data_IF_968661787036
#
_entry.id   IF_968661787036
#
_cell.length_a   1.000
_cell.length_b   1.000
_cell.length_c   1.000
_cell.angle_alpha   90.00
_cell.angle_beta   90.00
_cell.angle_gamma   90.00
#
_symmetry.space_group_name_H-M   'P 1'
#
loop_
_entity.id
_entity.type
_entity.pdbx_description
1 polymer ?
#
# COMPACT_ATOMS: atom_id res chain seq x y z
N UNK A 1 -12.71 2.53 -20.77
CA UNK A 1 -11.87 3.51 -21.61
C UNK A 1 -10.81 2.48 -20.90
N UNK A 2 -9.62 2.18 -21.55
CA UNK A 2 -8.42 1.47 -21.13
C UNK A 2 -7.52 1.82 -20.21
N UNK A 3 -6.10 1.25 -19.52
CA UNK A 3 -5.73 1.93 -18.46
C UNK A 3 -5.05 3.32 -19.43
N UNK A 4 -4.16 2.38 -20.41
CA UNK A 4 -3.07 3.17 -21.17
C UNK A 4 -3.53 4.83 -21.87
N UNK A 5 -5.32 4.43 -22.55
CA UNK A 5 -5.73 5.90 -22.58
C UNK A 5 -6.55 6.76 -21.89
N UNK A 6 -6.71 6.23 -20.68
CA UNK A 6 -6.88 7.27 -19.48
C UNK A 6 -5.66 7.87 -19.10
N UNK A 7 -4.17 7.28 -18.28
CA UNK A 7 -3.25 7.68 -18.54
C UNK A 7 -2.24 7.84 -19.21
N UNK A 8 -2.87 8.88 -20.46
CA UNK A 8 -2.08 8.98 -21.60
C UNK A 8 -0.56 8.35 -21.93
N UNK A 9 -0.95 6.79 -21.37
CA UNK A 9 0.64 5.99 -21.51
C UNK A 9 0.05 5.12 -22.74
N UNK A 10 0.39 5.33 -24.15
CA UNK A 10 0.12 4.74 -25.47
C UNK A 10 0.77 3.70 -25.23
N UNK A 11 -0.13 2.23 -25.55
CA UNK A 11 0.71 0.71 -25.91
C UNK A 11 1.49 1.09 -27.15
N UNK A 12 3.14 1.03 -27.26
CA UNK A 12 4.08 1.35 -28.35
C UNK A 12 4.63 0.23 -29.32
N UNK A 13 4.87 -1.07 -28.12
CA UNK A 13 5.12 -2.40 -28.47
C UNK A 13 4.77 -3.52 -27.93
N UNK A 14 5.01 -4.66 -28.18
CA UNK A 14 4.89 -6.10 -27.27
C UNK A 14 5.15 -7.59 -28.29
N UNK A 15 5.58 -8.23 -27.76
CA UNK A 15 5.41 -9.79 -28.16
C UNK A 15 4.51 -10.36 -27.72
N UNK A 16 4.06 -11.67 -28.11
CA UNK A 16 3.05 -12.24 -27.33
C UNK A 16 3.61 -14.05 -27.73
N UNK A 17 3.68 -14.87 -27.25
CA UNK A 17 4.19 -16.21 -27.11
C UNK A 17 3.01 -17.21 -26.80
N UNK A 18 3.36 -18.54 -26.75
CA UNK A 18 2.46 -19.76 -26.23
C UNK A 18 3.13 -20.54 -25.09
N UNK A 19 2.44 -20.32 -24.32
CA UNK A 19 2.77 -20.68 -22.68
C UNK A 19 1.67 -20.89 -21.93
N UNK A 20 1.89 -21.36 -20.93
CA UNK A 20 1.22 -20.87 -19.51
C UNK A 20 0.84 -19.36 -19.43
N UNK A 21 -0.68 -18.86 -18.99
CA UNK A 21 -0.53 -17.44 -18.95
C UNK A 21 0.47 -16.64 -17.98
N UNK A 22 0.56 -15.45 -18.84
CA UNK A 22 1.84 -14.81 -18.31
C UNK A 22 1.88 -13.78 -18.88
N UNK A 23 1.70 -12.19 -18.09
CA UNK A 23 1.43 -11.03 -18.57
C UNK A 23 3.03 -10.26 -18.19
N UNK A 24 3.34 -9.75 -18.74
CA UNK A 24 4.90 -9.03 -18.77
C UNK A 24 4.31 -7.49 -19.20
N UNK A 25 4.47 -6.91 -18.59
CA UNK A 25 4.57 -5.19 -18.82
C UNK A 25 5.75 -4.02 -18.53
N UNK A 26 6.14 -3.48 -19.73
CA UNK A 26 7.20 -2.47 -19.41
C UNK A 26 6.66 -1.48 -19.56
N UNK A 27 7.12 -0.38 -18.55
CA UNK A 27 6.32 1.28 -18.71
C UNK A 27 7.97 2.01 -18.65
N UNK A 28 7.66 3.28 -19.47
CA UNK A 28 8.16 4.31 -19.48
C UNK A 28 7.93 5.48 -18.97
N UNK A 29 8.55 6.08 -18.04
CA UNK A 29 7.89 7.68 -17.64
C UNK A 29 9.26 8.68 -17.94
N UNK A 30 8.93 9.50 -18.01
CA UNK A 30 10.27 10.69 -17.83
C UNK A 30 9.35 11.80 -16.79
N UNK A 31 10.88 12.38 -16.42
CA UNK A 31 11.13 13.34 -14.68
C UNK A 31 12.09 14.51 -15.49
N UNK A 32 11.88 15.24 -14.79
CA UNK A 32 13.20 16.46 -14.80
C UNK A 32 13.86 15.85 -14.23
N UNK A 33 15.13 16.09 -14.88
CA UNK A 33 16.32 15.54 -14.20
C UNK A 33 16.76 16.21 -12.13
N UNK A 34 17.31 14.85 -11.53
CA UNK A 34 17.58 15.38 -10.07
C UNK A 34 16.14 15.14 -9.39
N UNK A 35 14.85 15.44 -9.96
CA UNK A 35 13.97 15.50 -9.09
C UNK A 35 13.12 13.62 -9.27
N UNK A 36 13.17 12.98 -9.73
CA UNK A 36 12.84 11.16 -9.48
C UNK A 36 12.64 11.13 -7.63
N UNK A 37 11.06 10.80 -7.84
CA UNK A 37 11.27 10.42 -6.30
C UNK A 37 11.63 8.85 -5.94
N UNK A 38 12.32 8.75 -4.90
CA UNK A 38 13.48 7.45 -4.53
C UNK A 38 12.86 7.06 -3.14
N UNK A 39 13.43 5.66 -3.17
CA UNK A 39 13.35 5.27 -1.67
C UNK A 39 14.01 5.93 -0.73
N UNK A 40 15.42 6.05 -0.96
CA UNK A 40 15.84 6.74 0.03
C UNK A 40 15.93 8.65 0.17
N UNK A 41 16.24 8.74 1.33
CA UNK A 41 16.26 10.29 1.39
C UNK A 41 15.28 10.66 2.51
N UNK A 42 14.73 9.59 3.35
CA UNK A 42 13.80 10.27 4.82
C UNK A 42 14.70 10.98 5.75
N UNK A 43 14.42 11.55 6.02
CA UNK A 43 15.28 12.17 7.42
C UNK A 43 14.98 12.16 9.00
N UNK A 44 15.78 12.18 9.49
CA UNK A 44 15.00 12.26 11.28
C UNK A 44 13.68 13.53 11.64
N UNK A 45 12.96 12.93 11.85
CA UNK A 45 11.68 14.12 12.48
C UNK A 45 11.05 14.41 10.84
N UNK A 46 10.92 14.04 9.93
CA UNK A 46 10.12 13.97 8.95
C UNK A 46 8.79 12.78 9.54
N UNK A 47 7.94 13.31 8.98
CA UNK A 47 6.78 12.77 8.73
C UNK A 47 6.31 11.97 8.21
N UNK A 48 6.05 10.59 8.34
CA UNK A 48 5.05 9.40 7.13
C UNK A 48 3.77 9.31 6.76
N UNK A 49 3.49 9.87 5.89
CA UNK A 49 1.88 9.50 4.92
C UNK A 49 1.94 8.43 4.49
N UNK A 50 0.73 8.41 4.16
CA UNK A 50 -0.18 7.34 3.25
C UNK A 50 -0.97 8.24 2.06
N UNK A 51 -1.27 7.81 1.17
CA UNK A 51 -2.65 8.60 0.32
C UNK A 51 -3.53 7.01 0.36
N UNK A 52 -4.83 7.85 0.10
CA UNK A 52 -5.99 7.09 0.39
C UNK A 52 -6.05 6.18 1.97
N UNK A 53 -6.69 4.60 1.36
CA UNK A 53 -7.21 3.76 2.85
C UNK A 53 -6.66 2.52 2.40
N UNK A 54 -5.56 2.20 3.45
CA UNK A 54 -4.96 0.43 3.75
C UNK A 54 -5.48 -0.85 4.01
N UNK A 55 -5.61 -1.29 3.56
CA UNK A 55 -5.63 -2.88 3.78
C UNK A 55 -6.96 -3.47 2.42
N UNK A 56 -7.45 -2.52 1.38
CA UNK A 56 -8.36 -2.75 0.97
C UNK A 56 -8.52 -4.02 -0.58
N UNK A 57 -7.01 -4.37 -0.75
CA UNK A 57 -6.52 -4.84 -1.34
C UNK A 57 -6.85 -6.38 -1.10
N UNK A 58 -6.08 -6.54 -0.09
CA UNK A 58 -6.42 -7.69 1.27
C UNK A 58 -7.38 -8.46 1.34
N UNK A 59 -8.39 -7.28 2.16
CA UNK A 59 -9.61 -7.10 2.09
C UNK A 59 -10.50 -8.04 0.85
N UNK A 60 -10.43 -7.27 0.00
CA UNK A 60 -11.08 -6.98 -1.60
C UNK A 60 -10.71 -8.65 -2.01
N UNK A 61 -9.70 -9.20 -1.89
CA UNK A 61 -8.96 -10.31 -2.34
C UNK A 61 -10.03 -11.91 -1.15
N UNK A 62 -9.84 -11.38 -0.02
CA UNK A 62 -10.49 -12.64 0.64
C UNK A 62 -12.04 -12.42 0.70
N UNK A 63 -12.92 -11.46 0.11
CA UNK A 63 -14.04 -10.85 -0.02
C UNK A 63 -14.95 -11.84 -1.08
N UNK A 64 -13.71 -11.74 -2.09
CA UNK A 64 -13.84 -12.40 -3.60
C UNK A 64 -13.84 -13.23 -3.64
N UNK A 65 -13.21 -14.26 -2.28
CA UNK A 65 -13.17 -15.79 -2.54
C UNK A 65 -12.03 -16.55 -3.52
N UNK A 66 -11.18 -15.05 -3.82
CA UNK A 66 -9.94 -15.45 -4.21
C UNK A 66 -9.12 -15.88 -3.75
N UNK A 67 -9.05 -15.33 -2.05
CA UNK A 67 -7.75 -15.55 -1.12
C UNK A 67 -7.69 -17.58 -0.77
N UNK A 68 -6.92 -17.87 -1.06
CA UNK A 68 -6.81 -19.65 -1.30
C UNK A 68 -7.63 -19.83 0.06
N UNK A 69 -8.35 -20.28 0.68
CA UNK A 69 -9.16 -20.93 1.73
C UNK A 69 -8.32 -22.38 2.14
N UNK A 70 -7.82 -22.64 3.15
CA UNK A 70 -7.90 -23.88 3.54
C UNK A 70 -6.26 -24.56 3.12
N UNK A 71 -5.52 -23.53 2.42
CA UNK A 71 -3.77 -24.43 2.39
C UNK A 71 -2.69 -23.06 2.86
N UNK A 72 -2.16 -23.16 3.98
CA UNK A 72 -1.14 -22.95 4.21
C UNK A 72 -0.05 -22.71 3.38
N UNK A 73 -0.05 -21.71 2.62
CA UNK A 73 0.92 -21.12 1.66
C UNK A 73 1.90 -19.87 2.21
N UNK A 74 2.86 -21.22 2.44
CA UNK A 74 4.17 -20.56 3.24
C UNK A 74 4.20 -19.48 4.07
N UNK A 75 3.78 -19.83 5.29
CA UNK A 75 4.19 -18.84 6.42
C UNK A 75 3.16 -17.70 6.72
N UNK A 76 1.93 -17.57 5.84
CA UNK A 76 0.89 -16.30 5.67
C UNK A 76 -0.37 -17.02 6.68
N UNK A 77 -0.43 -17.44 7.97
CA UNK A 77 -1.32 -17.92 8.50
C UNK A 77 -2.51 -17.18 7.85
N UNK A 78 -3.88 -17.55 7.13
CA UNK A 78 -4.65 -16.80 6.92
C UNK A 78 -5.47 -16.28 8.54
N UNK A 79 -5.19 -15.03 8.43
CA UNK A 79 -5.76 -14.07 9.24
C UNK A 79 -6.92 -14.19 9.68
N UNK A 80 -6.93 -15.20 10.69
CA UNK A 80 -7.95 -15.94 11.69
C UNK A 80 -9.13 -14.75 12.07
N UNK A 81 -10.12 -14.87 11.58
CA UNK A 81 -11.56 -14.06 11.44
C UNK A 81 -12.15 -13.50 10.28
N UNK A 82 -11.50 -13.68 9.17
CA UNK A 82 -11.91 -13.50 7.56
C UNK A 82 -12.68 -14.41 7.22
N UNK A 83 -12.64 -15.57 7.57
CA UNK A 83 -13.64 -17.01 6.91
C UNK A 83 -15.10 -16.32 6.84
N UNK A 84 -15.54 -15.89 7.56
CA UNK A 84 -16.88 -15.40 7.75
C UNK A 84 -17.55 -13.90 6.67
N UNK A 85 -16.72 -13.11 5.93
CA UNK A 85 -16.74 -12.78 5.42
C UNK A 85 -17.65 -12.71 3.90
N UNK A 86 -19.18 -13.33 3.84
CA UNK A 86 -19.86 -13.33 3.15
C UNK A 86 -20.45 -12.21 1.81
N UNK A 87 -19.79 -12.30 0.68
CA UNK A 87 -20.20 -11.58 -0.64
C UNK A 87 -21.85 -11.35 -0.68
N UNK A 88 -22.46 -12.33 -0.33
CA UNK A 88 -24.13 -12.08 -0.57
C UNK A 88 -24.67 -11.42 0.93
N UNK A 89 -23.86 -11.03 1.63
CA UNK A 89 -24.28 -10.37 2.91
C UNK A 89 -23.79 -8.93 3.47
N UNK A 90 -23.38 -8.55 2.04
CA UNK A 90 -22.40 -7.30 1.90
C UNK A 90 -23.54 -6.37 1.36
N UNK A 91 -23.97 -4.79 1.59
CA UNK A 91 -24.52 -4.22 1.18
C UNK A 91 -23.37 -4.04 -0.37
N UNK A 92 -24.93 -3.88 -1.38
CA UNK A 92 -23.95 -3.80 -2.74
C UNK A 92 -23.23 -2.45 -3.09
N UNK A 93 -22.86 -1.32 -2.36
CA UNK A 93 -21.76 -0.63 -2.67
C UNK A 93 -20.64 -1.10 -1.82
N UNK A 94 -20.56 -1.76 -1.22
CA UNK A 94 -19.19 -2.52 -0.55
C UNK A 94 -18.90 -3.24 -1.37
N UNK A 95 -19.42 -3.62 -2.26
CA UNK A 95 -19.34 -4.75 -2.92
C UNK A 95 -18.28 -4.54 -4.33
N UNK A 96 -19.20 -3.29 -4.80
CA UNK A 96 -18.41 -2.89 -5.72
C UNK A 96 -17.01 -2.01 -5.65
N UNK A 97 -16.98 -1.32 -4.24
CA UNK A 97 -16.09 -0.74 -3.92
C UNK A 97 -15.10 -1.85 -3.73
N UNK A 98 -14.97 -2.62 -3.27
CA UNK A 98 -14.07 -3.85 -3.28
C UNK A 98 -13.50 -4.32 -4.41
N UNK A 99 -14.76 -4.61 -5.23
CA UNK A 99 -14.33 -5.01 -7.00
C UNK A 99 -13.41 -3.98 -7.20
N UNK A 100 -13.64 -3.11 -7.59
CA UNK A 100 -12.51 -1.78 -8.11
C UNK A 100 -11.19 -1.79 -7.23
N UNK A 101 -11.44 -1.91 -6.26
CA UNK A 101 -10.29 -1.62 -5.40
C UNK A 101 -9.21 -2.96 -5.74
N UNK A 102 -9.63 -4.21 -5.90
CA UNK A 102 -8.72 -5.54 -6.18
C UNK A 102 -8.56 -5.22 -8.33
N UNK A 103 -9.19 -5.09 -8.62
CA UNK A 103 -9.16 -5.34 -10.35
C UNK A 103 -8.94 -3.76 -10.86
N UNK A 104 -9.47 -2.51 -10.60
CA UNK A 104 -9.21 -1.49 -10.65
C UNK A 104 -8.14 -0.84 -10.02
N UNK A 105 -6.66 -1.19 -9.00
CA UNK A 105 -6.73 0.00 -8.41
C UNK A 105 -6.08 0.95 -9.24
N UNK A 106 -6.21 2.28 -8.36
CA UNK A 106 -5.94 4.10 -9.17
C UNK A 106 -4.54 4.19 -8.72
N UNK A 107 -3.85 3.92 -9.43
CA UNK A 107 -2.34 5.00 -9.47
C UNK A 107 -2.37 6.32 -9.10
N UNK A 108 -1.84 6.61 -7.80
CA UNK A 108 -1.85 7.77 -7.45
C UNK A 108 -0.63 9.11 -8.32
N UNK A 109 -0.60 9.15 -9.57
CA UNK A 109 0.00 9.95 -10.40
C UNK A 109 -0.17 11.39 -10.33
N UNK A 110 -1.19 12.01 -10.76
CA UNK A 110 -1.32 13.17 -10.48
C UNK A 110 -0.70 13.95 -8.79
N UNK A 111 -1.30 13.12 -8.02
CA UNK A 111 -0.62 13.92 -6.34
C UNK A 111 0.92 13.41 -6.82
N UNK A 112 1.37 12.28 -7.52
CA UNK A 112 2.71 12.06 -7.34
C UNK A 112 3.35 13.16 -7.56
N UNK A 113 3.06 13.30 -8.78
CA UNK A 113 3.72 14.42 -9.99
C UNK A 113 3.70 15.83 -9.35
N UNK A 114 2.31 16.49 -8.33
CA UNK A 114 2.40 17.49 -7.72
C UNK A 114 3.05 18.09 -6.58
N UNK A 115 3.07 16.77 -5.68
CA UNK A 115 3.62 16.43 -4.25
C UNK A 115 5.20 16.70 -4.52
N UNK A 116 6.19 16.26 -5.28
CA UNK A 116 7.39 15.59 -5.72
C UNK A 116 8.20 16.39 -4.56
N UNK A 117 7.96 18.02 -4.68
CA UNK A 117 9.03 18.58 -4.43
C UNK A 117 9.12 18.11 -2.95
N UNK A 118 7.82 17.77 -2.12
CA UNK A 118 7.41 18.16 -1.02
C UNK A 118 7.70 16.93 -0.05
N UNK A 119 8.27 15.92 -0.93
CA UNK A 119 8.71 14.70 -0.44
C UNK A 119 10.02 14.23 -0.26
N UNK A 120 10.66 13.97 0.75
CA UNK A 120 11.53 13.00 0.85
C UNK A 120 12.24 11.94 0.04
N UNK A 121 11.04 11.11 0.42
CA UNK A 121 11.32 10.15 0.19
C UNK A 121 9.61 8.58 -0.46
N UNK A 122 9.72 8.07 -1.32
CA UNK A 122 8.33 7.35 -1.37
C UNK A 122 8.68 5.68 -1.85
N UNK A 123 7.72 5.14 -1.71
CA UNK A 123 7.37 4.13 -2.31
C UNK A 123 6.05 3.49 -2.38
N UNK A 124 5.60 2.86 -3.77
CA UNK A 124 4.21 2.04 -3.80
C UNK A 124 3.56 1.20 -2.52
N UNK A 125 2.33 1.00 -2.52
CA UNK A 125 2.13 -0.12 -1.34
C UNK A 125 1.66 -1.09 -2.44
N UNK A 126 2.58 -2.12 -2.03
CA UNK A 126 2.15 -3.76 -3.41
C UNK A 126 2.16 -4.70 -2.47
N UNK A 127 3.17 -4.48 -1.45
CA UNK A 127 3.75 -5.94 -0.97
C UNK A 127 2.50 -5.77 0.59
N UNK A 128 2.11 -4.90 0.82
CA UNK A 128 1.74 -4.14 2.33
C UNK A 128 2.48 -3.20 2.79
N UNK A 129 2.42 -2.28 3.84
CA UNK A 129 3.03 -1.04 4.53
C UNK A 129 4.37 -1.32 5.09
N UNK A 130 4.05 -2.55 5.85
CA UNK A 130 5.24 -2.62 6.82
C UNK A 130 6.67 -3.26 5.87
N UNK A 131 6.08 -4.13 4.76
CA UNK A 131 7.48 -4.33 4.06
C UNK A 131 7.85 -3.72 3.40
N UNK A 132 6.68 -2.09 2.94
CA UNK A 132 7.44 -1.70 1.87
C UNK A 132 7.65 -0.37 2.63
N UNK A 133 7.47 -0.30 3.85
CA UNK A 133 8.40 0.96 4.54
C UNK A 133 9.49 0.48 5.12
N UNK A 134 9.52 -0.78 5.05
CA UNK A 134 10.73 -1.57 5.23
C UNK A 134 12.06 -1.05 4.38
N UNK A 135 11.44 -1.57 2.92
CA UNK A 135 12.42 -1.03 2.20
C UNK A 135 13.18 0.53 1.70
N UNK A 136 11.96 1.52 2.16
CA UNK A 136 11.99 2.88 2.39
C UNK A 136 12.95 3.18 3.44
N UNK A 137 12.89 2.94 4.75
CA UNK A 137 13.92 2.25 5.91
C UNK A 137 15.05 2.33 5.63
N UNK A 138 15.28 0.62 5.30
CA UNK A 138 16.47 0.62 4.80
C UNK A 138 17.19 1.50 4.13
N UNK A 139 16.50 2.01 2.54
CA UNK A 139 17.43 2.47 1.73
C UNK A 139 17.42 3.99 2.63
N UNK A 140 17.00 4.54 2.98
CA UNK A 140 17.30 6.00 3.99
C UNK A 140 18.45 5.84 5.02
N UNK A 141 18.28 4.25 5.75
CA UNK A 141 19.34 4.44 6.81
C UNK A 141 18.49 5.00 7.99
N UNK A 142 17.23 5.05 7.97
CA UNK A 142 16.59 5.48 9.00
C UNK A 142 15.32 4.62 9.67
N UNK A 143 14.76 4.58 11.35
CA UNK A 143 13.65 3.83 11.81
C UNK A 143 12.61 5.06 10.88
N UNK A 144 11.68 4.00 11.33
CA UNK A 144 10.07 4.40 10.85
C UNK A 144 9.27 3.82 11.71
N UNK A 145 8.35 4.94 12.64
CA UNK A 145 7.62 4.72 13.89
C UNK A 145 6.38 4.95 12.53
N UNK A 146 5.38 3.68 12.68
CA UNK A 146 3.98 3.95 12.84
C UNK A 146 2.78 3.95 13.85
N UNK A 147 2.17 4.63 13.95
CA UNK A 147 1.00 4.37 14.84
C UNK A 147 -0.31 3.46 14.11
N UNK A 148 -0.33 2.23 14.52
CA UNK A 148 -1.51 1.82 14.08
C UNK A 148 -2.55 2.06 14.62
N UNK A 149 -3.12 2.84 14.74
CA UNK A 149 -4.70 3.98 15.31
C UNK A 149 -4.89 4.65 14.22
N UNK A 150 -3.56 5.29 13.46
CA UNK A 150 -3.59 6.28 12.65
C UNK A 150 -3.85 6.02 11.32
N UNK A 151 -3.96 4.56 11.13
CA UNK A 151 -3.86 3.61 9.70
C UNK A 151 -5.46 4.63 8.96
N UNK A 152 -5.57 4.78 7.80
CA UNK A 152 -6.69 5.83 7.31
C UNK A 152 -7.25 4.09 6.59
N UNK A 153 -8.84 3.74 6.83
CA UNK A 153 -9.58 2.95 6.35
C UNK A 153 -10.45 3.47 5.75
N UNK A 154 -10.87 2.55 4.72
CA UNK A 154 -12.54 3.21 4.46
C UNK A 154 -13.77 2.34 4.69
N UNK A 155 -14.83 2.70 5.03
CA UNK A 155 -15.95 2.68 5.54
C UNK A 155 -16.42 1.29 5.54
N UNK A 156 -16.11 0.66 4.28
CA UNK A 156 -16.47 -1.09 3.59
C UNK A 156 -15.30 -1.59 4.20
N UNK A 157 -14.22 -1.10 4.64
CA UNK A 157 -13.17 -1.83 5.38
C UNK A 157 -13.71 -2.12 7.00
N UNK A 158 -13.55 -1.59 7.88
CA UNK A 158 -13.99 -0.79 8.50
C UNK A 158 -15.67 -1.91 9.27
N UNK A 159 -16.54 -1.23 7.96
CA UNK A 159 -18.05 -2.17 8.26
C UNK A 159 -17.54 -3.99 7.91
N UNK A 160 -16.67 -4.27 7.52
CA UNK A 160 -16.44 -5.74 7.41
C UNK A 160 -15.46 -7.00 8.38
N UNK A 161 -14.53 -5.71 9.41
CA UNK A 161 -13.43 -6.14 9.94
C UNK A 161 -13.45 -5.73 11.34
N UNK A 162 -13.00 -6.31 12.14
CA UNK A 162 -12.41 -5.66 13.51
C UNK A 162 -11.36 -4.84 13.41
N UNK A 163 -10.82 -4.42 14.14
CA UNK A 163 -9.47 -3.45 14.53
C UNK A 163 -8.24 -4.10 14.11
N UNK A 164 -7.99 -5.60 14.85
CA UNK A 164 -7.17 -6.18 14.36
C UNK A 164 -6.55 -6.36 12.91
N UNK A 165 -8.11 -7.26 12.29
CA UNK A 165 -8.41 -7.64 11.31
C UNK A 165 -8.17 -6.46 10.22
N UNK A 166 -8.17 -5.32 10.05
CA UNK A 166 -7.80 -4.23 9.55
C UNK A 166 -6.71 -3.69 9.15
N UNK A 167 -5.95 -3.75 10.53
CA UNK A 167 -4.13 -3.24 10.89
C UNK A 167 -3.68 -4.63 10.29
N UNK A 168 -3.66 -5.36 10.59
CA UNK A 168 -3.34 -6.72 10.24
C UNK A 168 -3.22 -6.67 8.22
N UNK A 169 -4.60 -6.26 7.37
CA UNK A 169 -4.61 -6.19 6.62
C UNK A 169 -3.86 -5.01 5.71
N UNK A 170 -3.75 -3.99 6.29
CA UNK A 170 -3.10 -2.98 6.05
C UNK A 170 -1.25 -3.27 6.33
N UNK A 171 -0.88 -4.05 7.24
CA UNK A 171 0.23 -3.93 7.80
C UNK A 171 0.78 -4.89 6.56
N UNK A 172 0.37 -6.13 6.39
CA UNK A 172 0.87 -6.98 5.74
C UNK A 172 0.08 -7.09 4.50
N UNK A 173 -1.03 -6.79 4.42
CA UNK A 173 -1.71 -7.29 3.15
C UNK A 173 -1.14 -6.61 1.87
N UNK A 174 -1.31 -6.97 0.53
CA UNK A 174 -0.58 -6.64 -0.54
C UNK A 174 -1.90 -6.01 -1.16
N UNK A 175 -1.75 -5.30 -2.69
CA UNK A 175 -2.47 -4.85 -3.66
C UNK A 175 -3.67 -3.57 -3.07
N UNK A 176 -2.99 -2.64 -2.01
CA UNK A 176 -3.28 -1.27 -1.97
C UNK A 176 -2.75 -0.55 -3.08
N UNK A 177 -2.15 -0.41 -3.44
CA UNK A 177 -1.08 0.55 -4.49
C UNK A 177 -1.47 1.92 -4.37
N UNK A 178 -1.35 2.68 -2.87
CA UNK A 178 -1.25 3.75 -2.17
C UNK A 178 0.48 4.05 -2.06
N UNK A 179 0.88 5.34 -2.45
CA UNK A 179 1.91 5.64 -2.15
C UNK A 179 2.41 5.70 -0.02
N UNK A 180 3.09 5.30 0.08
CA UNK A 180 3.58 5.94 1.38
C UNK A 180 4.72 6.67 1.06
N UNK A 181 5.00 7.77 1.70
CA UNK A 181 6.09 8.32 1.77
C UNK A 181 6.45 9.10 3.06
N UNK A 182 7.82 10.33 2.75
CA UNK A 182 8.04 11.08 3.84
C UNK A 182 7.76 12.12 3.76
N UNK A 183 8.00 13.12 4.30
CA UNK A 183 8.26 14.57 4.08
C UNK A 183 8.48 15.36 5.68
N UNK A 184 9.33 16.43 4.86
CA UNK A 184 9.06 17.87 6.38
C UNK A 184 7.20 17.94 7.00
N UNK A 185 8.12 17.98 8.55
CA UNK A 185 6.05 18.53 8.86
C UNK A 185 5.92 19.69 8.45
N UNK A 186 6.51 20.80 8.23
CA UNK A 186 6.18 22.15 8.06
C UNK A 186 6.08 21.81 6.16
N UNK A 187 5.92 20.69 5.64
CA UNK A 187 5.03 20.58 4.10
C UNK A 187 3.93 20.21 4.29
N UNK A 188 3.66 20.20 5.57
CA UNK A 188 2.09 19.67 5.27
C UNK A 188 1.01 20.13 4.77
N UNK A 189 0.90 21.58 5.23
CA UNK A 189 -0.17 22.09 4.80
C UNK A 189 -0.33 22.38 3.06
N UNK A 190 1.24 22.25 2.63
CA UNK A 190 1.12 22.28 1.12
C UNK A 190 0.62 21.14 0.69
N UNK A 191 0.94 19.73 1.40
CA UNK A 191 0.47 18.49 0.82
C UNK A 191 -0.66 18.16 1.08
N UNK A 192 -1.38 18.90 1.92
CA UNK A 192 -2.95 18.79 1.87
C UNK A 192 -3.71 19.94 1.26
N UNK A 193 -3.43 20.34 0.34
CA UNK A 193 -3.53 21.47 -0.56
C UNK A 193 -3.31 20.41 -1.92
N UNK A 194 -2.55 20.06 -2.35
CA UNK A 194 -2.45 19.05 -3.67
C UNK A 194 -2.93 18.22 -3.50
N UNK A 195 -3.32 17.21 -1.99
CA UNK A 195 -4.02 16.22 -1.93
C UNK A 195 -5.43 16.34 -1.87
N UNK A 196 -5.67 17.38 -2.11
CA UNK A 196 -7.53 17.70 -2.34
C UNK A 196 -7.30 18.22 -3.35
N UNK A 197 -6.70 18.89 -4.33
CA UNK A 197 -6.77 19.32 -5.60
C UNK A 197 -6.19 18.27 -6.45
N UNK A 198 -5.72 17.25 -6.03
CA UNK A 198 -5.81 15.54 -6.90
C UNK A 198 -6.69 14.88 -6.46
N UNK A 199 -8.06 14.86 -5.49
CA UNK A 199 -9.30 13.83 -5.34
C UNK A 199 -8.38 12.85 -4.38
N UNK A 200 -7.17 13.16 -3.86
CA UNK A 200 -6.70 11.90 -2.68
C UNK A 200 -6.85 12.86 -1.12
N UNK A 201 -6.98 11.49 -0.80
CA UNK A 201 -6.66 11.64 0.72
C UNK A 201 -5.13 11.01 1.71
N UNK A 202 -4.31 12.42 2.01
CA UNK A 202 -3.53 11.68 2.87
C UNK A 202 -3.42 11.55 4.39
N UNK A 203 -3.10 10.87 5.06
CA UNK A 203 -2.88 10.43 6.43
C UNK A 203 -1.57 10.22 6.91
N UNK A 204 -1.29 11.22 7.91
CA UNK A 204 0.05 11.09 8.38
C UNK A 204 0.02 9.79 9.49
N UNK A 205 1.07 8.70 9.45
CA UNK A 205 0.58 7.95 10.37
C UNK A 205 1.80 7.37 10.81
N UNK A 206 2.52 8.17 10.95
CA UNK A 206 3.93 8.50 12.32
C UNK A 206 5.21 9.53 11.65
N UNK A 207 6.22 9.22 12.12
CA UNK A 207 7.63 9.76 12.06
C UNK A 207 8.55 8.67 11.75
N UNK A 208 9.70 9.61 10.91
CA UNK A 208 11.09 9.11 11.03
C UNK A 208 11.84 9.23 12.04
N UNK A 209 12.59 8.48 12.70
CA UNK A 209 13.32 8.65 13.48
C UNK A 209 14.87 8.20 13.29
N UNK A 210 15.69 8.27 14.62
CA UNK A 210 17.06 8.21 14.30
C UNK A 210 17.14 6.35 14.78
N UNK A 211 17.73 5.85 13.36
CA UNK A 211 17.73 3.91 13.90
C UNK A 211 17.77 3.52 12.47
N UNK A 212 16.82 2.14 12.46
CA UNK A 212 16.62 1.34 11.63
C UNK A 212 15.58 0.40 11.29
N UNK A 213 14.83 0.00 10.40
CA UNK A 213 13.31 -0.93 10.40
C UNK A 213 12.45 0.05 10.88
N UNK A 214 11.41 -0.91 10.98
CA UNK A 214 10.08 -0.41 11.00
C UNK A 214 9.44 -1.29 12.67
N UNK A 215 9.00 0.13 13.26
CA UNK A 215 7.87 0.01 14.61
C UNK A 215 6.90 0.40 14.03
N UNK A 216 6.32 -0.36 14.62
CA UNK A 216 4.23 -0.48 14.99
C UNK A 216 4.22 -0.43 15.99
N UNK A 217 2.86 0.40 16.56
CA UNK A 217 2.74 0.84 17.79
C UNK A 217 1.21 1.03 17.92
N UNK A 218 0.39 0.35 18.46
CA UNK A 218 -0.60 0.35 19.04
C UNK A 218 -1.23 0.89 20.53
N UNK A 219 -1.53 2.05 20.64
CA UNK A 219 -1.83 2.84 21.99
C UNK A 219 -0.13 2.53 22.54
N UNK A 220 0.35 3.12 21.90
CA UNK A 220 1.85 3.02 22.44
C UNK A 220 2.29 1.71 22.86
N UNK A 221 1.96 0.52 22.27
CA UNK A 221 2.05 -0.46 22.23
C UNK A 221 3.14 -1.28 21.55
N UNK A 222 4.01 -2.15 21.51
CA UNK A 222 4.85 -2.46 20.01
C UNK A 222 3.78 -3.88 19.61
N UNK A 223 3.63 -3.36 18.53
CA UNK A 223 2.81 -4.61 17.91
C UNK A 223 3.76 -5.77 17.39
N UNK A 224 3.22 -6.74 17.84
CA UNK A 224 4.40 -8.27 17.63
C UNK A 224 4.06 -8.45 15.81
N UNK A 225 5.66 -8.01 15.30
CA UNK A 225 5.56 -8.49 14.03
C UNK A 225 6.21 -9.63 13.45
N UNK A 226 6.44 -10.87 14.47
CA UNK A 226 6.61 -12.15 14.32
C UNK A 226 6.25 -13.02 13.94
N UNK A 227 6.47 -13.64 13.03
CA UNK A 227 5.45 -14.64 11.64
C UNK A 227 4.78 -13.34 10.38
N UNK A 228 4.12 -12.74 10.56
CA UNK A 228 3.49 -11.65 9.65
C UNK A 228 5.06 -10.65 9.45
N UNK A 229 4.62 -11.41 7.31
CA UNK A 229 5.80 -10.56 6.44
C UNK A 229 4.55 -10.32 5.66
N UNK A 230 5.01 -9.09 4.69
CA UNK A 230 4.46 -8.85 3.57
C UNK A 230 4.52 -9.87 2.86
N UNK A 231 4.31 -10.34 1.19
CA UNK A 231 4.22 -10.99 -0.12
C UNK A 231 5.57 -11.15 -0.43
N UNK A 232 5.82 -12.27 -0.43
CA UNK A 232 7.03 -13.31 -1.09
C UNK A 232 6.53 -14.31 -1.86
N UNK A 233 7.46 -14.20 -3.24
CA UNK A 233 7.05 -15.14 -4.29
C UNK A 233 7.55 -16.73 -3.98
N UNK A 234 8.79 -16.56 -2.95
CA UNK A 234 9.98 -17.88 -2.79
C UNK A 234 9.49 -18.24 -1.56
N UNK A 235 8.87 -17.74 -0.41
CA UNK A 235 9.12 -17.99 0.38
C UNK A 235 8.18 -19.67 0.74
N UNK A 236 9.29 -20.63 1.09
CA UNK A 236 8.54 -22.16 1.22
C UNK A 236 9.24 -23.04 0.18
N UNK A 237 9.89 -22.15 -0.62
CA UNK A 237 10.67 -23.03 -1.88
C UNK A 237 11.87 -23.36 -1.31
N UNK A 238 12.36 -24.44 -0.78
CA UNK A 238 13.90 -25.33 0.35
C UNK A 238 14.74 -24.68 -1.04
N UNK A 239 15.93 -24.49 -1.01
CA UNK A 239 16.99 -24.19 -0.92
C UNK A 239 17.74 -25.38 -1.58
#
# INVERSE_FOLDING_TARGET
>A
MGAASRFDCPLVGGDTTRGPLNIAITVYGEVPVGEALRRSGAREGDSVFVTGNLGKGRIALEALGLGKTGENIDGIEVIKGFKDIKISDMAPIYKDFLYRCFYQPEPRLTFAAAARQYINSAIDLSDGLYADLGHLARASGQAMHVDAGALPFAEAVIALTDSAQRQSAALFGGDDYEICFTAAVDSAPALEVIAAESEVVITCIGEVAAGTGVTVLDDGNIVSTEGNHGFDHFRGAEK
#
